data_IF_441339191919
#
_entry.id   IF_441339191919
#
_cell.length_a   1.000
_cell.length_b   1.000
_cell.length_c   1.000
_cell.angle_alpha   90.00
_cell.angle_beta   90.00
_cell.angle_gamma   90.00
#
_symmetry.space_group_name_H-M   'P 1'
#
loop_
_entity.id
_entity.type
_entity.pdbx_description
1 polymer ?
#
# COMPACT_ATOMS: atom_id res chain seq x y z
N UNK A 1 8.94 4.96 -5.55
CA UNK A 1 7.77 4.26 -5.43
C UNK A 1 6.39 4.73 -6.71
N UNK A 2 6.31 3.80 -7.29
CA UNK A 2 5.35 4.27 -8.74
C UNK A 2 3.63 3.90 -8.24
N UNK A 3 3.70 5.66 -7.38
CA UNK A 3 1.77 5.95 -6.93
C UNK A 3 1.41 5.44 -8.26
N UNK A 4 0.22 4.02 -7.66
CA UNK A 4 -0.50 3.72 -8.35
C UNK A 4 -1.54 4.64 -9.06
N UNK A 5 -2.08 4.82 -10.09
CA UNK A 5 -2.74 6.01 -9.87
C UNK A 5 -4.04 5.26 -10.00
N UNK A 6 -5.38 6.01 -8.91
CA UNK A 6 -6.94 5.51 -8.58
C UNK A 6 -7.59 4.71 -10.31
N UNK A 7 -6.95 5.14 -11.43
CA UNK A 7 -7.71 4.96 -12.77
C UNK A 7 -7.30 3.28 -13.09
N UNK A 8 -6.02 2.99 -12.75
CA UNK A 8 -5.30 1.46 -12.81
C UNK A 8 -5.68 0.52 -11.89
N UNK A 9 -6.12 1.31 -10.59
CA UNK A 9 -6.27 0.30 -9.56
C UNK A 9 -8.28 -0.05 -9.58
N UNK A 10 -8.66 0.61 -10.27
CA UNK A 10 -10.11 0.20 -10.60
C UNK A 10 -9.99 -1.06 -11.88
N UNK A 11 -8.66 -0.75 -12.84
CA UNK A 11 -8.52 -1.64 -13.81
C UNK A 11 -8.50 -3.31 -13.49
N UNK A 12 -7.72 -3.47 -12.35
CA UNK A 12 -6.88 -4.72 -11.26
C UNK A 12 -8.39 -5.52 -10.74
N UNK A 13 -8.09 -7.00 -11.07
CA UNK A 13 -9.27 -7.88 -10.64
C UNK A 13 -8.83 -7.91 -9.21
N UNK A 14 -10.15 -8.77 -8.51
CA UNK A 14 -10.21 -8.96 -6.99
C UNK A 14 -9.13 -9.35 -6.88
N UNK A 15 -8.43 -10.69 -7.42
CA UNK A 15 -7.41 -11.24 -6.79
C UNK A 15 -6.26 -10.09 -6.67
N UNK A 16 -6.07 -9.75 -7.73
CA UNK A 16 -4.66 -8.71 -7.86
C UNK A 16 -4.72 -7.84 -7.12
N UNK A 17 -5.94 -6.94 -6.92
CA UNK A 17 -5.86 -5.89 -5.88
C UNK A 17 -5.38 -6.38 -4.26
N UNK A 18 -6.12 -7.75 -4.24
CA UNK A 18 -5.75 -8.58 -2.64
C UNK A 18 -4.04 -8.86 -2.49
N UNK A 19 -3.71 -9.05 -4.11
CA UNK A 19 -1.79 -9.71 -3.93
C UNK A 19 -1.18 -8.29 -3.30
N UNK A 20 -1.90 -7.38 -4.14
CA UNK A 20 -1.20 -6.12 -3.80
C UNK A 20 -1.21 -5.35 -2.72
N UNK A 21 -2.75 -5.83 -2.02
CA UNK A 21 -2.56 -5.03 -0.51
C UNK A 21 -1.67 -6.17 0.29
N UNK A 22 -1.18 -7.08 0.22
CA UNK A 22 -0.18 -7.91 0.88
C UNK A 22 0.81 -7.73 0.63
N UNK A 23 1.41 -7.03 -0.29
CA UNK A 23 2.27 -6.62 -0.38
C UNK A 23 2.91 -5.59 0.26
N UNK A 24 2.02 -4.49 -0.17
CA UNK A 24 1.76 -3.32 0.28
C UNK A 24 1.94 -3.27 2.16
N UNK A 25 1.64 -4.48 2.57
CA UNK A 25 1.08 -4.82 4.19
C UNK A 25 2.56 -5.35 4.67
N UNK A 26 3.42 -6.26 3.80
CA UNK A 26 4.79 -6.50 4.29
C UNK A 26 5.60 -5.53 3.85
N UNK A 27 5.70 -4.56 3.02
CA UNK A 27 6.67 -3.88 2.81
C UNK A 27 6.19 -2.89 3.91
N UNK A 28 5.12 -2.00 4.65
CA UNK A 28 5.09 -1.89 5.64
C UNK A 28 5.59 -2.20 7.19
N UNK A 29 5.63 -3.48 7.31
CA UNK A 29 5.90 -4.12 8.35
C UNK A 29 7.86 -3.83 7.98
N UNK A 30 8.32 -4.12 7.31
CA UNK A 30 9.28 -4.39 6.83
C UNK A 30 9.91 -2.66 7.25
N UNK A 31 9.60 -1.28 6.72
CA UNK A 31 10.20 -0.73 7.05
C UNK A 31 9.39 -0.04 8.69
N UNK A 32 9.00 -0.93 9.32
CA UNK A 32 8.58 -0.40 10.85
C UNK A 32 9.62 -1.54 11.66
N UNK A 33 9.95 -2.47 11.16
CA UNK A 33 11.29 -2.97 11.82
C UNK A 33 11.95 -2.15 11.81
N UNK A 34 13.05 -1.93 10.57
CA UNK A 34 14.15 -0.86 10.14
C UNK A 34 13.86 0.38 11.00
N UNK A 35 12.55 0.96 11.25
CA UNK A 35 12.77 2.06 12.43
C UNK A 35 12.96 1.37 13.50
N UNK A 36 12.24 0.66 13.95
CA UNK A 36 12.68 -0.24 15.19
C UNK A 36 13.88 -0.21 15.83
N UNK A 37 14.58 -0.92 14.89
CA UNK A 37 15.99 -1.19 14.99
C UNK A 37 16.84 0.12 14.74
N UNK A 38 16.40 1.30 14.91
CA UNK A 38 17.41 2.46 14.88
C UNK A 38 18.10 2.71 13.20
N UNK A 39 17.74 2.26 12.40
CA UNK A 39 18.04 2.20 10.76
C UNK A 39 17.16 3.30 10.49
N UNK A 40 18.37 4.21 9.74
CA UNK A 40 17.96 5.18 9.11
C UNK A 40 16.87 4.60 8.12
N UNK A 41 15.77 5.28 8.05
CA UNK A 41 14.90 5.41 6.85
C UNK A 41 14.88 6.13 5.91
N UNK A 42 14.89 4.75 4.62
CA UNK A 42 15.99 5.85 3.16
C UNK A 42 14.67 6.69 3.04
N UNK A 43 13.69 6.81 3.62
CA UNK A 43 12.46 8.15 2.97
C UNK A 43 11.58 8.05 4.17
N UNK A 44 11.19 9.17 5.14
CA UNK A 44 10.44 9.35 6.25
C UNK A 44 9.04 9.81 5.98
N UNK A 45 9.03 9.88 3.99
CA UNK A 45 7.59 9.62 3.78
C UNK A 45 6.99 8.24 3.31
N UNK A 46 7.83 7.21 3.29
CA UNK A 46 7.06 6.35 2.68
C UNK A 46 6.33 5.08 3.50
N UNK A 47 6.35 5.46 4.79
CA UNK A 47 5.07 4.94 5.49
C UNK A 47 3.69 5.66 5.12
N UNK A 48 4.27 7.29 5.05
CA UNK A 48 2.77 7.41 4.99
C UNK A 48 2.50 7.58 3.40
N UNK A 49 3.06 6.85 2.53
CA UNK A 49 2.81 6.65 1.34
C UNK A 49 1.99 5.45 0.92
N UNK A 50 2.78 4.45 1.84
CA UNK A 50 1.97 2.81 2.02
C UNK A 50 0.71 3.02 2.67
N UNK A 51 0.56 4.05 3.70
CA UNK A 51 -1.01 4.19 4.23
C UNK A 51 -1.68 4.73 3.15
N UNK A 52 -1.96 5.85 2.56
CA UNK A 52 -2.64 6.24 1.74
C UNK A 52 -2.74 5.18 0.41
N UNK A 53 -1.68 4.91 0.07
CA UNK A 53 -2.04 3.45 -0.74
C UNK A 53 -2.82 2.61 -0.59
N UNK A 54 -2.61 1.78 0.72
CA UNK A 54 -3.63 0.94 1.72
C UNK A 54 -5.18 1.85 1.17
N UNK A 55 -5.30 2.63 2.02
CA UNK A 55 -6.59 3.08 2.19
C UNK A 55 -7.32 3.49 0.93
N UNK A 56 -6.61 3.92 -0.62
CA UNK A 56 -7.04 3.70 -1.99
C UNK A 56 -7.63 2.70 -2.20
N UNK A 57 -7.12 1.67 -1.79
CA UNK A 57 -7.21 -0.06 -2.20
C UNK A 57 -8.51 -0.44 -1.59
N UNK A 58 -8.83 -0.13 -0.18
CA UNK A 58 -9.57 -0.56 0.39
C UNK A 58 -10.85 0.48 0.52
N UNK A 59 -10.98 1.71 -0.27
CA UNK A 59 -11.81 2.30 -0.76
C UNK A 59 -12.56 1.79 -2.12
N UNK A 60 -11.38 1.04 -3.04
CA UNK A 60 -12.03 0.86 -4.19
C UNK A 60 -12.79 -0.41 -4.18
N UNK A 61 -11.89 -1.34 -3.28
CA UNK A 61 -12.51 -2.70 -3.03
C UNK A 61 -14.38 -2.59 -2.32
N UNK A 62 -14.45 -1.48 -1.67
CA UNK A 62 -15.92 -0.97 -0.84
C UNK A 62 -16.47 -0.73 -2.30
N UNK A 63 -16.10 0.26 -3.14
CA UNK A 63 -16.72 0.94 -3.88
C UNK A 63 -17.22 0.02 -5.27
N UNK A 64 -16.32 -1.46 -5.26
CA UNK A 64 -16.77 -2.25 -5.75
C UNK A 64 -17.70 -3.44 -5.63
N UNK A 65 -17.97 -3.81 -4.13
CA UNK A 65 -18.53 -4.77 -3.66
C UNK A 65 -20.09 -3.95 -3.00
N UNK A 66 -20.37 -2.91 -2.91
CA UNK A 66 -21.39 -1.73 -3.30
C UNK A 66 -21.92 -1.66 -4.55
#
# INVERSE_FOLDING_TARGET
MSILRTKDMRKLGEKEIEKRLAELKLEMAKERANISIGATTASPGKIREIRKTIARINTIKKEKIG
#
